data_IF_573223449844
#
_entry.id   IF_573223449844
#
_cell.length_a   1.000
_cell.length_b   1.000
_cell.length_c   1.000
_cell.angle_alpha   90.00
_cell.angle_beta   90.00
_cell.angle_gamma   90.00
#
_symmetry.space_group_name_H-M   'P 1'
#
loop_
_entity.id
_entity.type
_entity.pdbx_description
1 polymer ?
#
# COMPACT_ATOMS: atom_id res chain seq x y z
N UNK A 1 30.66 -43.88 -24.23
CA UNK A 1 30.55 -44.91 -22.98
C UNK A 1 30.92 -43.90 -21.44
N UNK A 2 30.51 -44.14 -20.15
CA UNK A 2 30.99 -43.83 -19.13
C UNK A 2 31.97 -44.66 -18.94
N UNK A 3 33.14 -43.69 -18.36
CA UNK A 3 34.26 -44.60 -17.68
C UNK A 3 35.07 -44.43 -16.74
N UNK A 4 34.12 -43.64 -15.86
CA UNK A 4 34.13 -42.88 -14.26
C UNK A 4 33.13 -42.60 -13.82
N UNK A 5 32.76 -43.40 -12.82
CA UNK A 5 31.54 -42.63 -12.34
C UNK A 5 31.88 -43.36 -10.62
N UNK A 6 31.38 -42.08 -10.09
CA UNK A 6 32.18 -42.04 -8.47
C UNK A 6 31.26 -42.87 -7.75
N UNK A 7 32.13 -43.80 -6.45
CA UNK A 7 31.48 -44.75 -5.12
C UNK A 7 29.93 -44.08 -4.75
N UNK A 8 28.98 -45.07 -4.69
CA UNK A 8 27.26 -44.73 -4.30
C UNK A 8 26.80 -43.59 -5.67
N UNK A 9 27.21 -43.31 -6.88
CA UNK A 9 26.37 -42.84 -7.98
C UNK A 9 26.14 -43.91 -8.89
N UNK A 10 24.62 -43.61 -9.44
CA UNK A 10 24.05 -44.28 -10.43
C UNK A 10 24.31 -43.18 -11.69
N UNK A 11 24.87 -43.46 -12.79
CA UNK A 11 24.74 -42.95 -14.24
C UNK A 11 24.46 -43.48 -15.47
N UNK A 12 23.49 -42.60 -16.08
CA UNK A 12 23.58 -43.19 -17.27
C UNK A 12 23.67 -41.94 -18.34
N UNK A 13 23.54 -42.41 -19.65
CA UNK A 13 23.71 -41.35 -21.02
C UNK A 13 22.62 -42.05 -21.58
N UNK A 14 21.43 -40.88 -21.63
CA UNK A 14 20.10 -40.61 -22.61
C UNK A 14 20.32 -40.12 -23.99
N UNK A 15 19.75 -41.22 -24.39
CA UNK A 15 19.36 -40.67 -26.54
C UNK A 15 17.35 -40.36 -26.01
N UNK A 16 17.13 -39.03 -26.22
CA UNK A 16 15.41 -39.15 -25.74
C UNK A 16 14.99 -39.93 -24.53
N UNK A 17 14.14 -40.63 -24.47
CA UNK A 17 13.20 -41.73 -23.75
C UNK A 17 14.66 -43.12 -23.36
N UNK A 18 15.44 -43.13 -23.69
CA UNK A 18 16.24 -44.46 -24.06
C UNK A 18 17.36 -44.33 -23.42
N UNK A 19 18.06 -45.53 -22.31
CA UNK A 19 19.11 -45.33 -22.23
C UNK A 19 20.51 -45.83 -23.18
N UNK A 20 21.20 -45.32 -24.09
CA UNK A 20 22.56 -45.18 -24.53
C UNK A 20 23.70 -45.51 -24.60
N UNK A 21 24.55 -46.57 -25.20
CA UNK A 21 26.09 -46.56 -24.97
C UNK A 21 26.98 -46.08 -26.22
N UNK A 22 25.67 -45.83 -26.96
CA UNK A 22 26.11 -44.75 -28.57
C UNK A 22 25.20 -44.59 -29.16
N UNK A 23 25.35 -43.90 -30.44
CA UNK A 23 24.81 -42.95 -31.20
C UNK A 23 25.41 -42.37 -32.40
N UNK A 24 24.56 -42.79 -33.58
CA UNK A 24 25.13 -42.77 -35.12
C UNK A 24 24.97 -41.57 -35.60
N UNK A 25 25.48 -40.98 -35.54
CA UNK A 25 25.93 -39.33 -36.02
C UNK A 25 26.04 -39.48 -37.47
N UNK A 26 25.11 -39.05 -38.23
CA UNK A 26 25.35 -38.58 -39.76
C UNK A 26 26.19 -37.54 -40.10
N UNK A 27 27.10 -37.63 -41.29
CA UNK A 27 28.08 -36.90 -41.10
C UNK A 27 27.86 -34.95 -41.81
N UNK A 28 28.44 -34.17 -41.25
CA UNK A 28 27.60 -32.94 -40.67
C UNK A 28 26.80 -32.97 -39.77
N UNK A 29 25.97 -34.09 -39.13
CA UNK A 29 25.52 -33.30 -38.16
C UNK A 29 25.60 -33.32 -36.63
N UNK A 30 24.85 -33.16 -35.86
CA UNK A 30 25.24 -32.82 -34.31
C UNK A 30 23.96 -33.75 -33.53
N UNK A 31 24.21 -34.15 -32.57
CA UNK A 31 23.77 -35.13 -31.56
C UNK A 31 23.86 -35.10 -30.01
N UNK A 32 22.40 -34.69 -29.58
CA UNK A 32 23.02 -33.93 -28.20
C UNK A 32 22.29 -35.86 -27.29
N UNK A 33 23.10 -35.69 -26.36
CA UNK A 33 23.13 -36.68 -25.27
C UNK A 33 22.68 -35.86 -23.97
N UNK A 34 21.92 -36.29 -22.65
CA UNK A 34 21.60 -36.67 -21.24
C UNK A 34 22.28 -36.93 -20.61
N UNK A 35 23.18 -36.30 -19.76
CA UNK A 35 24.13 -37.11 -18.56
C UNK A 35 23.07 -37.16 -17.70
N UNK A 36 22.30 -38.58 -16.91
CA UNK A 36 22.00 -38.19 -15.87
C UNK A 36 22.87 -38.92 -15.00
N UNK A 37 22.66 -38.51 -13.71
CA UNK A 37 23.36 -39.30 -12.32
C UNK A 37 22.98 -38.62 -11.06
N UNK A 38 22.64 -39.77 -9.95
CA UNK A 38 21.73 -40.43 -9.31
C UNK A 38 22.57 -40.56 -8.01
N UNK A 39 22.92 -39.98 -7.10
CA UNK A 39 23.34 -40.59 -5.77
C UNK A 39 22.67 -41.47 -4.91
N UNK A 40 23.20 -42.59 -4.44
CA UNK A 40 22.35 -43.63 -3.41
C UNK A 40 22.27 -42.86 -2.33
N UNK A 41 21.92 -43.45 -1.28
CA UNK A 41 21.42 -43.11 -0.03
C UNK A 41 22.86 -42.99 0.77
N UNK A 42 23.31 -42.03 0.98
CA UNK A 42 24.71 -41.52 2.28
C UNK A 42 25.92 -41.05 1.55
N UNK A 43 25.41 -40.94 0.57
CA UNK A 43 26.55 -40.09 -0.57
C UNK A 43 26.82 -38.50 0.47
N UNK A 44 28.08 -38.65 0.59
CA UNK A 44 28.25 -37.04 1.47
C UNK A 44 29.08 -35.94 0.61
N UNK A 45 28.74 -34.82 1.02
CA UNK A 45 29.16 -33.53 0.60
C UNK A 45 30.49 -33.60 -0.42
N UNK A 46 30.63 -33.52 -1.31
CA UNK A 46 31.80 -33.30 -2.38
C UNK A 46 31.57 -32.64 -3.83
N UNK A 47 32.66 -33.04 -4.21
CA UNK A 47 33.15 -32.73 -5.94
C UNK A 47 33.03 -34.18 -5.87
N UNK A 48 32.28 -34.62 -7.25
CA UNK A 48 32.63 -35.89 -8.06
C UNK A 48 32.53 -35.66 -9.34
N UNK A 49 33.53 -36.42 -9.30
CA UNK A 49 33.88 -36.35 -10.85
C UNK A 49 33.47 -38.01 -12.07
N UNK A 50 32.78 -37.62 -13.37
CA UNK A 50 32.28 -38.13 -14.04
C UNK A 50 33.02 -38.40 -15.37
N UNK A 51 33.56 -39.35 -15.70
CA UNK A 51 34.47 -39.68 -16.96
C UNK A 51 33.27 -40.50 -18.18
N UNK A 52 33.43 -40.01 -19.65
CA UNK A 52 32.70 -39.96 -20.56
C UNK A 52 33.65 -39.87 -21.39
N UNK A 53 33.68 -41.31 -22.38
CA UNK A 53 34.74 -41.31 -23.92
C UNK A 53 33.51 -41.69 -24.74
N UNK A 54 33.54 -40.51 -25.70
CA UNK A 54 33.32 -41.06 -27.12
C UNK A 54 34.39 -41.67 -28.47
N UNK A 55 33.97 -42.69 -28.52
CA UNK A 55 35.17 -43.39 -29.98
C UNK A 55 34.25 -43.38 -30.71
N UNK A 56 34.96 -43.49 -32.26
CA UNK A 56 34.20 -43.65 -33.45
C UNK A 56 34.44 -45.30 -33.68
N UNK A 57 33.64 -45.82 -34.62
CA UNK A 57 33.69 -47.32 -34.84
C UNK A 57 34.78 -48.13 -35.49
N UNK A 58 35.49 -47.14 -35.98
CA UNK A 58 36.87 -47.45 -36.41
C UNK A 58 37.97 -47.31 -35.43
N UNK A 59 37.79 -46.78 -34.02
CA UNK A 59 38.75 -46.49 -33.14
C UNK A 59 39.70 -45.10 -33.71
N UNK A 60 39.63 -44.46 -34.86
CA UNK A 60 40.53 -43.40 -35.09
C UNK A 60 40.21 -42.01 -34.24
N UNK A 61 38.93 -42.23 -34.06
CA UNK A 61 39.02 -40.66 -33.09
C UNK A 61 37.51 -41.34 -31.64
N UNK A 62 38.89 -41.00 -30.53
CA UNK A 62 38.38 -40.63 -29.19
C UNK A 62 38.54 -39.23 -28.61
N UNK A 63 37.21 -39.13 -27.95
CA UNK A 63 37.04 -37.96 -27.33
C UNK A 63 36.54 -38.02 -25.71
N UNK A 64 37.32 -37.46 -24.80
CA UNK A 64 37.35 -37.75 -23.55
C UNK A 64 36.57 -36.16 -22.81
N UNK A 65 35.73 -36.04 -21.92
CA UNK A 65 35.26 -35.20 -21.41
C UNK A 65 34.75 -35.91 -19.63
N UNK A 66 35.10 -34.62 -18.57
CA UNK A 66 34.80 -35.22 -17.25
C UNK A 66 33.91 -34.08 -17.23
N UNK A 67 32.95 -34.44 -16.60
CA UNK A 67 32.05 -33.76 -15.37
C UNK A 67 31.77 -33.68 -14.05
N UNK A 68 32.06 -32.26 -13.84
CA UNK A 68 32.04 -31.95 -12.72
C UNK A 68 30.64 -31.92 -11.21
N UNK A 69 30.19 -32.78 -10.54
CA UNK A 69 29.13 -32.69 -9.98
C UNK A 69 29.29 -32.25 -8.41
N UNK A 70 29.16 -30.91 -8.54
CA UNK A 70 28.92 -30.59 -6.49
C UNK A 70 28.20 -30.97 -5.97
N UNK A 71 27.92 -31.87 -5.12
CA UNK A 71 26.85 -32.35 -4.20
C UNK A 71 27.44 -31.41 -3.16
N UNK A 72 26.65 -30.66 -2.37
CA UNK A 72 26.26 -30.25 -1.32
C UNK A 72 25.78 -30.37 -0.33
N UNK A 73 26.12 -30.27 0.67
CA UNK A 73 25.36 -31.44 1.74
C UNK A 73 24.36 -29.88 1.74
N UNK A 74 22.80 -30.97 1.38
CA UNK A 74 21.65 -30.16 2.08
C UNK A 74 21.86 -29.29 3.31
N UNK A 75 22.18 -28.21 3.31
CA UNK A 75 21.89 -27.21 4.59
C UNK A 75 20.63 -27.69 5.17
N UNK A 76 20.76 -29.19 6.20
CA UNK A 76 19.78 -29.78 6.88
C UNK A 76 19.21 -28.12 7.91
N UNK A 77 19.01 -27.04 7.33
CA UNK A 77 18.29 -26.03 7.93
C UNK A 77 17.08 -26.72 8.89
N UNK A 78 17.34 -26.89 10.31
CA UNK A 78 16.75 -27.18 11.36
C UNK A 78 15.23 -27.21 11.44
N UNK A 79 14.44 -28.21 10.94
CA UNK A 79 13.00 -28.66 10.04
C UNK A 79 13.05 -29.51 10.90
N UNK A 80 13.33 -29.98 11.56
CA UNK A 80 13.36 -31.36 12.72
C UNK A 80 13.46 -30.94 14.54
N UNK A 81 14.05 -29.73 14.45
CA UNK A 81 13.95 -29.60 16.08
C UNK A 81 13.14 -28.50 16.85
N UNK A 82 12.94 -27.60 15.88
CA UNK A 82 11.75 -26.02 16.14
C UNK A 82 10.70 -26.50 14.97
N UNK A 83 9.21 -26.45 15.22
CA UNK A 83 8.29 -26.49 14.24
C UNK A 83 7.32 -25.42 14.18
N UNK A 84 7.24 -24.51 14.06
CA UNK A 84 6.31 -23.66 13.87
C UNK A 84 5.28 -23.54 13.04
N UNK A 85 4.03 -23.64 13.83
CA UNK A 85 2.60 -23.72 12.96
C UNK A 85 1.48 -22.51 13.19
N UNK A 86 0.74 -22.22 12.50
CA UNK A 86 -0.33 -21.00 12.77
C UNK A 86 -1.58 -21.31 11.73
N UNK A 87 -2.72 -20.94 12.68
CA UNK A 87 -4.13 -21.25 12.23
C UNK A 87 -3.99 -20.03 11.05
N UNK A 88 -3.56 -18.67 11.24
CA UNK A 88 -3.91 -17.72 10.70
C UNK A 88 -2.55 -16.40 10.42
N UNK A 89 -1.58 -16.75 9.18
CA UNK A 89 -0.65 -16.46 8.75
C UNK A 89 -0.74 -15.15 8.14
N UNK A 90 -2.47 -14.79 7.62
CA UNK A 90 -2.64 -13.64 7.24
C UNK A 90 -3.85 -12.88 7.62
N UNK A 91 -3.17 -11.60 8.34
CA UNK A 91 -4.51 -10.69 9.03
C UNK A 91 -4.73 -9.49 7.93
N UNK A 92 -5.71 -9.40 7.99
CA UNK A 92 -6.54 -8.07 7.46
C UNK A 92 -7.21 -7.07 8.09
N UNK A 93 -6.77 -6.18 8.34
CA UNK A 93 -7.54 -4.38 9.06
C UNK A 93 -6.91 -3.25 8.42
N UNK A 94 -7.58 -2.42 9.12
CA UNK A 94 -7.38 -0.64 8.87
C UNK A 94 -5.63 -0.22 9.50
N UNK A 95 -5.38 0.79 9.08
CA UNK A 95 -3.71 0.90 9.44
C UNK A 95 -3.81 1.33 10.45
N UNK A 96 -4.65 1.67 11.52
CA UNK A 96 -4.37 2.11 13.16
C UNK A 96 -5.29 1.21 13.87
N UNK A 97 -5.06 0.01 13.47
CA UNK A 97 -5.55 -1.48 14.14
C UNK A 97 -3.68 -1.81 14.27
N UNK A 98 -3.70 -2.65 15.61
CA UNK A 98 -2.81 -3.68 15.94
C UNK A 98 -3.22 -5.16 15.38
N UNK A 99 -2.45 -6.05 15.24
CA UNK A 99 -2.64 -7.00 14.12
C UNK A 99 -1.66 -7.78 15.52
N UNK A 100 -2.40 -9.23 15.67
CA UNK A 100 -2.08 -9.90 16.72
C UNK A 100 -2.62 -11.27 15.86
N UNK A 101 -0.74 -12.20 15.76
CA UNK A 101 -0.72 -13.03 15.33
C UNK A 101 -0.31 -14.37 16.21
N UNK A 102 -1.24 -16.01 16.34
CA UNK A 102 -0.79 -16.61 17.23
C UNK A 102 0.31 -17.91 16.62
N UNK A 103 1.29 -17.67 16.96
CA UNK A 103 2.48 -19.07 16.58
C UNK A 103 2.34 -20.17 17.72
N UNK A 104 2.21 -21.46 17.21
CA UNK A 104 2.41 -22.57 17.91
C UNK A 104 3.97 -23.01 18.07
N UNK A 105 4.48 -22.84 19.20
CA UNK A 105 6.28 -23.06 18.59
C UNK A 105 6.67 -24.63 19.63
N UNK A 106 6.82 -25.32 18.45
CA UNK A 106 6.94 -27.00 18.96
C UNK A 106 8.41 -27.16 19.31
N UNK A 107 8.90 -26.94 20.73
CA UNK A 107 10.14 -27.94 20.99
C UNK A 107 10.06 -29.53 20.41
N UNK A 108 10.88 -30.09 19.54
CA UNK A 108 10.96 -31.22 19.04
C UNK A 108 12.19 -32.09 20.04
N UNK A 109 13.26 -31.22 20.39
CA UNK A 109 14.31 -31.75 20.97
C UNK A 109 13.72 -32.26 22.47
N UNK A 110 14.48 -33.19 23.06
CA UNK A 110 14.39 -34.03 24.70
C UNK A 110 14.32 -33.03 25.51
N UNK A 111 15.65 -32.31 25.38
CA UNK A 111 15.85 -31.07 26.35
C UNK A 111 14.81 -30.12 26.92
N UNK A 112 14.96 -29.35 27.59
CA UNK A 112 14.49 -28.19 27.90
C UNK A 112 15.29 -27.26 27.47
N UNK A 113 14.68 -26.22 26.05
CA UNK A 113 15.33 -25.03 25.80
C UNK A 113 14.82 -23.55 25.89
N UNK A 114 15.69 -22.51 26.00
CA UNK A 114 15.36 -21.18 26.04
C UNK A 114 15.67 -20.33 24.15
N UNK A 115 14.22 -20.51 23.80
CA UNK A 115 14.11 -19.74 22.57
C UNK A 115 14.08 -18.08 22.19
N UNK A 116 14.98 -17.40 21.95
CA UNK A 116 14.70 -16.34 21.22
C UNK A 116 13.73 -16.00 20.03
N UNK A 117 13.25 -15.07 19.81
CA UNK A 117 12.15 -14.54 19.48
C UNK A 117 12.15 -13.36 18.85
N UNK A 118 12.73 -13.39 17.29
CA UNK A 118 13.18 -12.20 16.28
C UNK A 118 11.88 -11.89 15.32
N UNK A 119 11.81 -10.80 14.45
CA UNK A 119 10.94 -10.44 13.49
C UNK A 119 11.44 -9.54 13.05
N UNK A 120 11.34 -9.36 11.46
CA UNK A 120 12.04 -8.68 10.46
C UNK A 120 10.62 -8.15 9.98
N UNK A 121 10.35 -7.01 10.11
CA UNK A 121 9.17 -5.98 9.20
C UNK A 121 9.80 -4.95 8.73
N UNK A 122 8.44 -4.28 7.90
CA UNK A 122 9.01 -2.90 7.51
C UNK A 122 9.30 -2.35 8.24
N UNK A 123 10.32 -0.69 7.87
CA UNK A 123 10.72 0.03 8.50
C UNK A 123 9.45 1.08 9.25
N UNK A 124 9.72 1.29 10.65
CA UNK A 124 9.14 1.74 11.41
C UNK A 124 7.75 0.75 12.22
N UNK A 125 7.52 -0.22 11.65
CA UNK A 125 6.94 -0.99 12.61
C UNK A 125 6.98 -1.40 13.74
N UNK A 126 6.39 -1.48 14.46
CA UNK A 126 6.60 -2.09 16.13
C UNK A 126 5.64 -3.56 16.10
N UNK A 127 7.03 -4.34 16.21
CA UNK A 127 6.65 -5.55 16.65
C UNK A 127 6.86 -6.17 18.22
N UNK A 128 6.18 -6.79 18.75
CA UNK A 128 5.69 -7.19 20.48
C UNK A 128 5.83 -8.71 20.22
N UNK A 129 6.39 -9.45 20.85
CA UNK A 129 5.78 -10.65 21.44
C UNK A 129 5.38 -10.70 23.06
N UNK A 130 4.78 -11.64 22.95
CA UNK A 130 3.86 -11.78 24.38
C UNK A 130 3.67 -13.22 24.47
N UNK A 131 3.56 -14.07 25.75
CA UNK A 131 2.84 -15.19 25.97
C UNK A 131 1.42 -14.98 25.20
N UNK A 132 1.35 -16.46 24.89
CA UNK A 132 -0.38 -16.25 24.54
C UNK A 132 -1.49 -16.18 25.56
N UNK A 133 -1.43 -15.95 26.52
CA UNK A 133 -2.35 -15.67 27.63
C UNK A 133 -1.66 -14.54 28.54
N UNK A 134 -0.74 -13.23 28.26
CA UNK A 134 -0.26 -12.48 28.95
C UNK A 134 -0.12 -11.20 27.90
N UNK A 135 0.20 -10.42 28.81
CA UNK A 135 0.48 -8.85 28.90
C UNK A 135 1.82 -8.47 28.36
N UNK A 136 2.69 -9.23 29.02
CA UNK A 136 4.28 -9.35 29.35
C UNK A 136 5.06 -9.45 27.62
N UNK A 137 5.51 -8.12 27.25
CA UNK A 137 6.71 -8.53 26.65
C UNK A 137 7.94 -9.07 26.82
N UNK A 138 8.08 -10.02 25.74
CA UNK A 138 9.33 -11.14 26.20
C UNK A 138 10.18 -10.43 24.90
N UNK A 139 11.27 -11.46 24.93
CA UNK A 139 12.19 -11.55 23.30
C UNK A 139 12.81 -13.29 23.66
N UNK A 140 12.35 -14.06 24.35
CA UNK A 140 13.08 -14.92 24.76
C UNK A 140 11.71 -15.88 25.40
N UNK A 141 11.38 -17.29 25.55
CA UNK A 141 10.96 -18.21 26.27
C UNK A 141 10.98 -19.35 26.43
N UNK A 142 11.55 -19.90 27.64
CA UNK A 142 11.61 -21.38 28.06
C UNK A 142 10.71 -22.37 27.41
N UNK A 143 10.55 -23.59 26.81
CA UNK A 143 9.63 -24.91 26.16
C UNK A 143 10.58 -25.59 26.30
N UNK A 144 9.67 -26.81 27.33
CA UNK A 144 10.54 -28.30 27.67
C UNK A 144 10.33 -28.65 26.09
N UNK A 145 11.38 -30.02 26.59
CA UNK A 145 11.54 -30.85 25.67
C UNK A 145 10.48 -31.46 24.97
N UNK A 146 9.99 -31.86 24.22
CA UNK A 146 8.80 -32.57 22.87
C UNK A 146 7.49 -31.69 23.90
N UNK A 147 7.78 -30.35 23.66
CA UNK A 147 6.40 -29.82 24.11
C UNK A 147 5.95 -28.46 23.45
N UNK A 148 5.17 -27.85 23.17
CA UNK A 148 4.56 -26.43 22.79
C UNK A 148 4.62 -25.41 23.89
N UNK A 149 4.52 -24.37 23.12
CA UNK A 149 4.00 -23.29 23.81
C UNK A 149 3.31 -22.20 22.59
N UNK A 150 2.19 -21.41 23.09
CA UNK A 150 1.89 -20.47 22.16
C UNK A 150 2.25 -18.97 22.37
N UNK A 151 3.22 -18.42 21.26
CA UNK A 151 3.35 -16.94 21.10
C UNK A 151 2.92 -16.12 19.99
N UNK A 152 2.09 -14.77 21.04
CA UNK A 152 1.75 -14.29 20.24
C UNK A 152 2.60 -12.54 19.65
N UNK A 153 2.30 -12.71 18.18
CA UNK A 153 2.74 -11.84 17.92
C UNK A 153 2.26 -10.55 17.51
N UNK A 154 2.71 -9.37 18.52
CA UNK A 154 1.96 -8.14 18.31
C UNK A 154 2.57 -6.96 17.25
N UNK A 155 2.04 -6.84 16.34
CA UNK A 155 2.11 -5.80 15.40
C UNK A 155 1.42 -4.66 15.18
N UNK A 156 1.87 -3.85 15.22
CA UNK A 156 1.32 -2.16 15.26
C UNK A 156 2.65 -1.84 13.50
N UNK A 157 1.40 -1.14 12.45
CA UNK A 157 1.54 0.05 11.59
C UNK A 157 1.96 0.87 11.74
N UNK A 158 2.70 1.66 11.60
CA UNK A 158 2.64 3.30 11.76
C UNK A 158 1.34 3.77 11.31
N UNK A 159 0.65 5.01 11.21
CA UNK A 159 -1.01 5.64 11.27
C UNK A 159 -0.76 5.95 9.49
N UNK A 160 0.47 6.53 8.95
CA UNK A 160 0.28 7.14 7.52
C UNK A 160 0.84 5.88 6.62
N UNK A 161 0.96 4.44 6.91
CA UNK A 161 1.50 3.19 6.36
C UNK A 161 -0.01 3.02 5.19
N UNK A 162 0.67 3.49 3.99
CA UNK A 162 -0.39 3.10 3.20
C UNK A 162 -0.98 1.50 2.65
N UNK A 163 -2.32 1.62 2.26
CA UNK A 163 -2.86 0.32 2.02
C UNK A 163 -1.72 -0.38 1.07
N UNK A 164 -1.88 -1.80 1.13
CA UNK A 164 -1.35 -2.71 0.87
C UNK A 164 -0.71 -4.09 1.79
N UNK A 165 0.17 -5.11 1.12
CA UNK A 165 0.68 -6.33 1.75
C UNK A 165 1.89 -6.28 2.40
N UNK A 166 2.14 -6.90 3.42
CA UNK A 166 3.31 -6.27 4.15
C UNK A 166 3.70 -7.38 4.92
N UNK A 167 5.10 -8.21 4.27
CA UNK A 167 5.33 -9.55 4.79
C UNK A 167 5.86 -9.35 6.37
N UNK A 168 5.93 -10.32 7.15
CA UNK A 168 6.46 -9.97 8.49
C UNK A 168 7.26 -11.55 8.82
N UNK A 169 8.68 -11.44 9.21
CA UNK A 169 9.48 -12.85 8.85
C UNK A 169 9.36 -12.93 10.27
N UNK A 170 9.08 -13.88 11.08
CA UNK A 170 8.98 -13.89 12.40
C UNK A 170 10.44 -15.33 12.84
N UNK A 171 11.40 -14.95 13.14
CA UNK A 171 12.55 -15.93 13.58
C UNK A 171 12.37 -16.49 15.17
N UNK A 172 12.49 -17.66 15.05
CA UNK A 172 12.69 -18.67 16.43
C UNK A 172 14.03 -19.39 16.46
N UNK A 173 14.76 -19.02 17.40
CA UNK A 173 16.36 -19.82 17.54
C UNK A 173 16.71 -20.48 18.71
N UNK A 174 17.19 -21.28 19.28
CA UNK A 174 18.23 -21.90 20.10
C UNK A 174 19.50 -21.91 20.08
N UNK A 175 20.49 -21.94 20.39
CA UNK A 175 21.83 -22.64 19.70
C UNK A 175 21.90 -22.48 18.07
N UNK A 176 22.40 -23.60 17.63
CA UNK A 176 22.55 -23.66 16.17
C UNK A 176 21.26 -23.59 15.04
N UNK A 177 20.29 -24.11 16.15
CA UNK A 177 18.67 -24.41 15.99
C UNK A 177 17.68 -23.29 15.58
N UNK A 178 17.55 -23.02 14.43
CA UNK A 178 16.24 -22.08 13.71
C UNK A 178 15.24 -22.68 12.96
N UNK A 179 14.21 -21.92 13.33
CA UNK A 179 12.68 -21.77 12.16
C UNK A 179 11.97 -20.41 11.98
N UNK A 180 11.81 -20.37 10.89
CA UNK A 180 11.06 -18.67 10.46
C UNK A 180 9.97 -19.46 10.07
N UNK A 181 8.96 -18.14 10.38
CA UNK A 181 7.64 -18.18 10.43
C UNK A 181 6.83 -16.74 8.95
N UNK A 182 6.45 -17.21 8.24
CA UNK A 182 5.93 -15.82 7.04
C UNK A 182 4.62 -15.57 7.46
N UNK A 183 4.35 -14.16 7.97
CA UNK A 183 2.96 -14.05 8.41
C UNK A 183 2.91 -12.40 7.32
N UNK A 184 1.82 -12.42 7.02
CA UNK A 184 1.71 -10.86 6.32
C UNK A 184 0.26 -10.57 6.99
N UNK A 185 0.48 -8.89 6.93
CA UNK A 185 -0.54 -8.37 7.69
C UNK A 185 -1.05 -7.13 6.02
N UNK A 186 -2.66 -7.28 5.45
CA UNK A 186 -2.97 -6.63 4.58
C UNK A 186 -4.02 -5.17 5.15
N UNK A 187 -3.41 -3.93 4.67
CA UNK A 187 -3.58 -3.06 5.23
C UNK A 187 -4.97 -2.33 3.78
N UNK A 188 -6.34 -2.82 4.42
CA UNK A 188 -7.11 -1.69 3.82
C UNK A 188 -7.37 -0.40 3.33
N UNK A 189 -6.29 0.18 4.12
CA UNK A 189 -6.14 1.24 4.57
C UNK A 189 -7.32 2.40 5.03
N UNK A 190 -7.36 3.65 5.52
CA UNK A 190 -8.31 4.37 6.18
C UNK A 190 -8.98 5.06 4.74
N UNK A 191 -10.27 6.07 5.10
CA UNK A 191 -10.69 6.75 3.80
C UNK A 191 -11.20 7.66 4.83
N UNK A 192 -10.26 9.12 4.83
CA UNK A 192 -10.87 10.29 5.16
C UNK A 192 -10.21 11.34 4.46
N UNK A 193 -11.09 12.52 4.47
CA UNK A 193 -10.82 13.75 3.80
C UNK A 193 -11.83 14.73 5.08
N UNK A 194 -10.99 15.98 4.91
CA UNK A 194 -10.67 17.04 5.23
C UNK A 194 -10.72 18.14 3.87
N UNK A 195 -11.64 19.48 4.28
CA UNK A 195 -11.62 20.31 3.35
C UNK A 195 -11.98 21.18 4.32
N UNK A 196 -10.63 22.64 3.61
CA UNK A 196 -10.68 23.82 4.47
C UNK A 196 -11.00 25.01 3.26
N UNK A 197 -11.06 26.06 3.45
CA UNK A 197 -10.24 27.38 2.75
C UNK A 197 -8.89 27.57 2.80
N UNK A 198 -8.86 27.95 1.43
CA UNK A 198 -7.20 28.19 1.64
C UNK A 198 -6.86 29.60 2.80
N UNK A 199 -7.38 30.38 3.00
CA UNK A 199 -7.00 31.11 4.27
C UNK A 199 -7.23 31.08 5.37
N UNK A 200 -8.57 30.28 5.45
CA UNK A 200 -9.09 29.82 6.91
C UNK A 200 -10.47 30.58 7.45
N UNK A 201 -10.99 31.43 6.15
CA UNK A 201 -12.16 32.12 6.56
C UNK A 201 -13.12 31.61 6.26
N UNK A 202 -14.16 31.37 6.82
CA UNK A 202 -15.42 30.74 6.53
C UNK A 202 -16.47 31.97 6.35
N UNK A 203 -15.93 32.95 5.64
CA UNK A 203 -17.34 33.91 5.60
C UNK A 203 -16.76 34.70 4.35
N UNK A 204 -17.88 35.26 3.13
CA UNK A 204 -18.00 36.01 2.13
C UNK A 204 -18.93 36.88 2.10
N UNK A 205 -18.45 38.31 1.54
CA UNK A 205 -19.89 38.80 0.85
C UNK A 205 -19.66 38.35 -0.27
N UNK A 206 -21.23 38.97 -0.76
CA UNK A 206 -21.70 38.68 -2.12
C UNK A 206 -22.76 39.95 -2.32
N UNK A 207 -22.75 39.87 -3.71
CA UNK A 207 -23.93 40.70 -4.14
C UNK A 207 -24.80 39.73 -5.39
N UNK A 208 -26.75 40.65 -4.90
CA UNK A 208 -27.70 39.25 -5.26
C UNK A 208 -27.51 39.28 -7.10
N UNK A 209 -27.48 38.25 -7.61
CA UNK A 209 -27.24 38.01 -8.72
C UNK A 209 -25.35 37.90 -9.54
N UNK A 210 -24.66 38.29 -8.49
CA UNK A 210 -23.25 38.32 -8.81
C UNK A 210 -22.56 37.20 -8.87
N UNK A 211 -21.71 36.53 -9.33
CA UNK A 211 -20.86 35.25 -8.55
C UNK A 211 -19.81 35.95 -7.64
N UNK A 212 -19.72 35.23 -6.68
CA UNK A 212 -18.74 34.92 -5.91
C UNK A 212 -17.51 34.14 -5.75
N UNK A 213 -16.33 34.29 -6.12
CA UNK A 213 -15.79 32.60 -6.01
C UNK A 213 -15.44 32.43 -4.53
N UNK A 214 -15.09 31.34 -4.27
CA UNK A 214 -14.20 31.02 -2.78
C UNK A 214 -13.65 29.93 -2.68
N UNK A 215 -12.11 29.72 -2.43
CA UNK A 215 -11.14 28.62 -2.85
C UNK A 215 -10.95 28.17 -2.02
N UNK A 216 -11.65 26.74 -2.05
CA UNK A 216 -11.65 25.25 -0.69
C UNK A 216 -10.17 24.57 -1.30
N UNK A 217 -9.50 24.02 -0.41
CA UNK A 217 -8.62 23.13 -0.56
C UNK A 217 -9.32 21.78 -0.01
N UNK A 218 -9.17 20.75 -0.40
CA UNK A 218 -9.42 19.44 -0.59
C UNK A 218 -7.88 18.17 -0.15
N UNK A 219 -7.82 17.74 0.95
CA UNK A 219 -6.86 16.98 1.23
C UNK A 219 -7.44 15.55 1.69
N UNK A 220 -6.85 14.88 1.51
CA UNK A 220 -6.69 13.06 1.37
C UNK A 220 -6.04 13.30 3.02
N UNK A 221 -6.59 12.90 4.65
CA UNK A 221 -5.98 12.48 5.63
C UNK A 221 -6.02 11.10 5.88
N UNK A 222 -6.62 10.64 5.04
CA UNK A 222 -6.59 9.29 5.11
C UNK A 222 -4.95 8.17 4.44
N UNK A 223 -4.82 7.00 4.85
CA UNK A 223 -4.15 6.51 4.05
C UNK A 223 -4.59 5.27 3.10
N UNK A 224 -5.56 5.74 3.08
CA UNK A 224 -5.86 5.32 1.10
C UNK A 224 -6.22 5.76 0.27
N UNK A 225 -6.25 5.94 -0.76
CA UNK A 225 -6.37 6.56 -2.01
C UNK A 225 -7.57 6.69 -2.14
N UNK A 226 -8.30 7.75 -1.98
CA UNK A 226 -9.47 8.19 -2.19
C UNK A 226 -10.00 8.79 -3.77
N UNK A 227 -11.31 7.93 -4.07
CA UNK A 227 -11.29 8.00 -5.52
C UNK A 227 -12.38 8.47 -5.96
N UNK A 228 -12.75 9.14 -7.08
CA UNK A 228 -14.48 9.72 -6.90
C UNK A 228 -15.17 10.41 -6.46
N UNK A 229 -14.51 11.57 -5.77
CA UNK A 229 -14.70 12.81 -4.70
C UNK A 229 -15.31 13.66 -5.79
N UNK A 230 -17.03 13.36 -5.19
CA UNK A 230 -18.12 14.50 -5.14
C UNK A 230 -17.97 15.93 -4.98
N UNK A 231 -18.36 16.99 -5.37
CA UNK A 231 -18.65 18.45 -4.55
C UNK A 231 -20.10 18.36 -5.13
N UNK A 232 -20.52 19.09 -4.13
CA UNK A 232 -22.04 19.31 -3.95
C UNK A 232 -22.38 20.31 -2.78
N UNK A 233 -23.35 21.18 -2.70
CA UNK A 233 -23.16 22.09 -2.18
C UNK A 233 -25.02 22.50 -1.28
N UNK A 234 -25.37 22.35 -0.05
CA UNK A 234 -26.73 22.95 0.49
C UNK A 234 -26.45 24.42 0.68
N UNK A 235 -27.99 25.19 0.03
CA UNK A 235 -27.88 26.28 -0.38
C UNK A 235 -29.47 26.79 -0.13
N UNK A 236 -29.47 27.57 0.21
CA UNK A 236 -31.04 28.49 0.06
C UNK A 236 -31.80 28.47 -1.51
N UNK A 237 -32.78 28.67 -1.48
CA UNK A 237 -33.13 28.13 -2.56
C UNK A 237 -33.69 29.20 -3.57
N UNK A 238 -33.29 28.88 -5.10
CA UNK A 238 -33.35 29.91 -5.96
C UNK A 238 -31.48 30.16 -6.56
N UNK A 239 -30.66 29.80 -5.24
CA UNK A 239 -29.53 30.16 -5.10
C UNK A 239 -28.87 28.95 -6.55
N UNK A 240 -27.78 29.82 -7.01
CA UNK A 240 -26.38 28.70 -7.97
C UNK A 240 -25.15 28.55 -6.95
N UNK A 241 -25.11 27.46 -6.85
CA UNK A 241 -23.55 27.15 -6.78
C UNK A 241 -22.47 26.35 -7.59
N UNK A 242 -21.74 26.63 -8.11
CA UNK A 242 -20.68 25.95 -8.96
C UNK A 242 -18.97 25.24 -8.82
N UNK A 243 -19.13 24.91 -8.97
CA UNK A 243 -17.54 23.84 -8.62
C UNK A 243 -16.79 23.72 -9.83
N UNK A 244 -15.23 23.98 -9.70
CA UNK A 244 -14.41 23.77 -10.39
C UNK A 244 -12.72 23.55 -9.93
N UNK A 245 -12.77 22.11 -10.44
CA UNK A 245 -13.25 21.34 -11.29
C UNK A 245 -14.71 20.92 -10.51
N UNK A 246 -15.68 19.97 -11.19
CA UNK A 246 -16.34 19.53 -10.91
C UNK A 246 -16.77 18.28 -9.75
N UNK A 247 -15.67 17.72 -9.79
CA UNK A 247 -15.17 16.46 -9.40
C UNK A 247 -13.64 16.05 -8.87
N UNK A 248 -13.03 15.25 -8.33
CA UNK A 248 -11.64 14.75 -8.46
C UNK A 248 -11.12 13.84 -8.53
N UNK A 249 -11.28 13.15 -9.45
CA UNK A 249 -10.89 11.94 -9.49
C UNK A 249 -9.96 10.81 -9.05
N UNK A 250 -8.76 11.51 -8.43
CA UNK A 250 -8.17 10.44 -7.57
C UNK A 250 -7.77 11.73 -6.54
N UNK A 251 -7.52 11.20 -5.29
CA UNK A 251 -6.55 12.01 -4.17
C UNK A 251 -5.77 11.09 -3.19
N UNK A 252 -4.43 10.90 -3.81
CA UNK A 252 -3.64 10.04 -2.76
C UNK A 252 -3.26 10.41 -1.46
N UNK A 253 -2.71 9.56 -0.68
CA UNK A 253 -2.57 10.22 0.53
C UNK A 253 -1.94 11.38 1.17
N UNK A 254 -2.26 12.08 1.74
CA UNK A 254 -1.70 13.08 2.04
C UNK A 254 -1.53 14.38 0.65
N UNK A 255 -2.11 14.06 0.01
CA UNK A 255 -2.36 14.92 -1.52
C UNK A 255 -3.61 15.66 -0.96
N UNK A 256 -3.37 17.10 -1.45
CA UNK A 256 -4.11 18.24 -1.45
C UNK A 256 -4.12 18.42 -2.82
N UNK A 257 -5.84 18.74 -3.22
CA UNK A 257 -5.94 19.77 -4.60
C UNK A 257 -7.15 21.14 -4.36
N UNK A 258 -7.26 22.15 -4.40
CA UNK A 258 -7.88 23.36 -5.05
C UNK A 258 -8.73 23.32 -5.60
N UNK A 259 -9.75 23.61 -5.24
CA UNK A 259 -10.74 23.62 -5.45
C UNK A 259 -11.49 24.66 -5.48
N UNK A 260 -11.98 25.54 -6.80
CA UNK A 260 -13.11 26.94 -6.89
C UNK A 260 -14.42 26.60 -6.26
N UNK A 261 -15.02 27.09 -5.64
CA UNK A 261 -16.60 27.10 -5.51
C UNK A 261 -17.59 28.56 -5.49
N UNK A 262 -18.15 28.85 -6.98
CA UNK A 262 -18.69 29.90 -7.16
C UNK A 262 -19.88 30.21 -7.02
N UNK A 263 -20.47 30.89 -5.84
CA UNK A 263 -21.71 31.15 -5.06
C UNK A 263 -22.20 32.23 -6.05
N UNK A 264 -23.62 32.25 -6.17
CA UNK A 264 -24.11 33.48 -6.84
C UNK A 264 -25.34 33.72 -6.17
N UNK A 265 -26.10 34.37 -5.28
CA UNK A 265 -26.97 34.74 -4.93
C UNK A 265 -28.47 34.76 -5.34
N UNK A 266 -29.64 34.39 -5.53
CA UNK A 266 -30.58 34.75 -6.12
C UNK A 266 -30.61 35.88 -6.44
N UNK A 267 -31.51 36.96 -7.80
CA UNK A 267 -31.07 37.97 -7.72
C UNK A 267 -31.76 38.60 -7.02
N UNK A 268 -33.51 38.30 -6.38
CA UNK A 268 -34.37 38.64 -5.35
C UNK A 268 -33.97 38.43 -4.01
N UNK A 269 -32.75 37.50 -3.80
CA UNK A 269 -32.18 37.25 -2.52
C UNK A 269 -32.55 38.45 -1.58
N UNK A 270 -32.72 38.51 -0.23
CA UNK A 270 -32.70 39.45 0.31
C UNK A 270 -30.98 40.03 1.10
N UNK A 271 -30.93 41.01 1.73
CA UNK A 271 -29.69 41.47 2.23
C UNK A 271 -29.82 40.85 3.58
N UNK A 272 -28.93 39.99 4.09
CA UNK A 272 -28.52 39.23 5.23
C UNK A 272 -27.90 38.25 4.90
N UNK A 273 -27.25 37.75 6.19
CA UNK A 273 -26.07 36.40 6.37
C UNK A 273 -27.16 35.51 5.94
N UNK A 274 -26.24 34.06 5.34
CA UNK A 274 -26.64 33.01 4.96
C UNK A 274 -25.82 31.94 5.09
N UNK A 275 -25.84 30.31 5.57
CA UNK A 275 -25.37 29.52 5.51
C UNK A 275 -25.17 28.52 4.07
N UNK A 276 -23.93 28.39 3.95
CA UNK A 276 -24.01 27.89 2.42
C UNK A 276 -22.87 26.33 2.84
N UNK A 277 -23.81 25.20 2.92
CA UNK A 277 -22.77 23.97 3.04
C UNK A 277 -22.02 23.82 2.09
N UNK A 278 -20.75 23.62 1.80
CA UNK A 278 -19.58 22.99 0.47
C UNK A 278 -19.77 21.76 1.28
N UNK A 279 -20.02 20.84 0.18
CA UNK A 279 -19.81 19.83 0.80
C UNK A 279 -18.46 18.36 0.25
N UNK A 280 -17.82 17.77 0.50
CA UNK A 280 -16.85 16.88 -0.20
C UNK A 280 -17.02 15.45 0.10
N UNK A 281 -17.61 14.38 -0.59
CA UNK A 281 -17.79 13.45 -0.62
C UNK A 281 -16.81 12.22 -1.39
N UNK A 282 -16.75 11.38 -0.30
CA UNK A 282 -15.61 10.30 -1.06
C UNK A 282 -16.08 8.83 -0.70
N UNK A 283 -14.97 8.27 -0.95
CA UNK A 283 -14.91 6.82 -0.85
C UNK A 283 -15.68 6.55 0.74
N UNK A 284 -16.46 5.15 0.85
CA UNK A 284 -16.53 4.78 2.11
C UNK A 284 -16.92 5.52 3.13
N UNK A 285 -18.11 6.75 2.84
CA UNK A 285 -18.35 7.37 3.39
C UNK A 285 -17.55 8.38 4.25
N UNK A 286 -16.39 8.83 3.80
CA UNK A 286 -16.00 9.71 4.01
C UNK A 286 -16.37 11.34 3.42
N UNK A 287 -16.73 11.43 3.96
CA UNK A 287 -17.36 13.61 3.86
C UNK A 287 -16.91 14.43 4.57
N UNK A 288 -17.02 15.72 4.21
CA UNK A 288 -16.85 16.53 4.54
C UNK A 288 -17.49 17.96 4.58
N UNK A 289 -18.02 18.58 5.49
CA UNK A 289 -18.97 20.04 5.00
C UNK A 289 -18.52 20.96 5.47
N UNK A 290 -17.87 21.86 5.13
CA UNK A 290 -17.47 23.13 5.38
C UNK A 290 -18.46 24.36 5.29
N UNK A 291 -19.18 24.98 6.23
CA UNK A 291 -20.08 25.86 6.32
C UNK A 291 -19.90 27.22 6.04
N UNK A 292 -20.20 27.89 4.94
CA UNK A 292 -19.43 29.27 4.60
C UNK A 292 -20.88 30.12 5.02
N UNK A 293 -20.68 31.19 5.50
CA UNK A 293 -21.04 32.37 5.65
C UNK A 293 -21.38 33.61 4.72
N UNK A 294 -21.94 33.57 4.09
CA UNK A 294 -22.40 34.84 2.98
C UNK A 294 -23.27 35.54 3.44
N UNK A 295 -22.47 36.83 3.19
CA UNK A 295 -23.30 38.24 3.41
C UNK A 295 -23.70 38.86 2.24
N UNK A 296 -24.67 38.56 2.05
CA UNK A 296 -25.45 39.27 0.80
C UNK A 296 -25.77 41.16 1.12
N UNK A 297 -24.89 41.59 0.13
CA UNK A 297 -25.27 42.62 -0.02
C UNK A 297 -26.20 43.29 -1.34
N UNK A 298 -26.36 44.56 -0.71
CA UNK A 298 -27.23 45.03 -1.95
C UNK A 298 -26.61 46.12 -3.30
N UNK A 299 -27.01 45.83 -4.17
CA UNK A 299 -26.43 46.69 -5.52
C UNK A 299 -26.01 48.16 -5.07
N UNK A 300 -24.84 48.44 -5.23
CA UNK A 300 -24.80 49.87 -5.27
C UNK A 300 -24.69 51.31 -6.88
N UNK A 301 -25.54 50.10 -7.22
CA UNK A 301 -26.21 50.86 -8.61
C UNK A 301 -27.26 51.91 -7.77
N UNK A 302 -28.11 51.77 -6.73
CA UNK A 302 -29.16 52.50 -6.55
C UNK A 302 -28.95 53.78 -5.98
N UNK A 303 -27.48 53.45 -5.03
CA UNK A 303 -27.04 54.52 -4.62
C UNK A 303 -26.55 56.03 -5.48
N UNK A 304 -26.42 55.37 -6.58
CA UNK A 304 -26.08 56.40 -7.68
C UNK A 304 -27.32 56.99 -8.69
N UNK A 305 -28.19 56.01 -8.49
CA UNK A 305 -29.35 56.78 -8.74
C UNK A 305 -29.96 57.68 -7.89
N UNK A 306 -30.15 57.51 -6.47
CA UNK A 306 -30.28 58.69 -5.72
C UNK A 306 -29.27 59.98 -5.47
N UNK A 307 -28.28 59.49 -5.60
CA UNK A 307 -27.18 60.67 -5.80
C UNK A 307 -27.56 61.64 -6.80
N UNK A 308 -27.73 61.09 -8.27
CA UNK A 308 -27.61 61.77 -9.72
C UNK A 308 -29.33 62.38 -9.36
N UNK A 309 -30.43 61.76 -8.74
CA UNK A 309 -31.46 62.12 -8.91
C UNK A 309 -31.70 63.45 -7.80
N UNK A 310 -30.62 63.88 -6.99
CA UNK A 310 -30.85 64.95 -5.74
C UNK A 310 -29.79 65.73 -6.76
N UNK A 311 -28.60 65.43 -7.22
CA UNK A 311 -28.32 66.52 -8.18
C UNK A 311 -29.00 67.19 -9.55
N UNK A 312 -30.11 66.76 -9.58
CA UNK A 312 -31.26 67.25 -10.99
C UNK A 312 -32.11 68.09 -10.54
N UNK A 313 -32.61 67.54 -8.90
CA UNK A 313 -33.51 68.86 -8.00
C UNK A 313 -32.51 69.85 -7.80
N UNK A 314 -31.39 69.51 -6.81
CA UNK A 314 -30.44 70.42 -6.66
C UNK A 314 -30.32 71.28 -7.74
N UNK A 315 -29.96 71.08 -9.09
CA UNK A 315 -29.84 71.73 -10.15
C UNK A 315 -30.72 72.44 -10.69
N UNK A 316 -31.96 71.82 -10.78
CA UNK A 316 -33.51 72.55 -10.83
C UNK A 316 -33.75 73.56 -10.58
N UNK A 317 -33.77 73.64 -8.90
CA UNK A 317 -34.08 74.26 -8.13
C UNK A 317 -32.64 75.66 -8.42
N UNK A 318 -31.62 75.72 -8.38
CA UNK A 318 -30.79 76.41 -9.14
C UNK A 318 -30.78 77.48 -9.76
N UNK A 319 -31.28 76.51 -10.92
CA UNK A 319 -31.68 77.04 -12.56
C UNK A 319 -32.95 78.03 -12.35
N UNK A 320 -34.15 77.71 -11.50
CA UNK A 320 -35.25 78.46 -11.15
C UNK A 320 -35.39 79.46 -10.29
N UNK A 321 -34.08 79.33 -9.21
CA UNK A 321 -33.85 80.71 -8.66
C UNK A 321 -33.17 81.61 -9.77
N UNK A 322 -32.01 81.17 -10.69
CA UNK A 322 -31.87 81.78 -11.17
C UNK A 322 -32.39 82.42 -12.46
N UNK A 323 -33.65 81.90 -12.52
CA UNK A 323 -34.41 82.37 -13.94
C UNK A 323 -36.01 83.03 -13.28
N UNK A 324 -36.47 83.08 -11.92
CA UNK A 324 -37.12 83.96 -10.94
C UNK A 324 -36.69 84.98 -10.44
N UNK A 325 -35.60 85.01 -10.17
CA UNK A 325 -34.84 86.15 -9.35
C UNK A 325 -34.45 87.40 -10.32
N UNK A 326 -34.44 87.05 -11.43
CA UNK A 326 -33.93 88.15 -12.67
C UNK A 326 -35.54 89.15 -12.78
N UNK A 327 -35.95 89.47 -11.96
CA UNK A 327 -36.95 90.61 -12.34
C UNK A 327 -37.12 91.29 -10.93
#
# INVERSE_FOLDING_TARGET
KLTSVPKGWKASLKGGSFTVTGVAVPDGKTRTLSFSAEPDKGVGPGTYQFGIEGVTADTKLTANYSIAVTARERSRMGTEDIQITTSYPVLRGQTDATFEFSLDVNNKMDADRTFNLAAQAPEKWEINFKPGYEQKQISSLRIRGNSNQTVAVSVTPPKDTTAGEYPILVRISTGESKAEAKLMVVLTGIYKLDAATATGILSTDAVTGKPTTVSLLVKNTGSAVNRNINLSSFKPENWKVEFKPEKLEALEPNQFKQVEATITPAATALVGDYSVGLMVDGEKSSSKTVEMRVTVKAPTAWGWIGVGLIAVVIGGMGGLFAWLGRR
#
